data_IF_160822519082
#
_entry.id   IF_160822519082
#
_cell.length_a   1.000
_cell.length_b   1.000
_cell.length_c   1.000
_cell.angle_alpha   90.00
_cell.angle_beta   90.00
_cell.angle_gamma   90.00
#
_symmetry.space_group_name_H-M   'P 1'
#
loop_
_entity.id
_entity.type
_entity.pdbx_description
1 polymer ?
#
# COMPACT_ATOMS: atom_id res chain seq x y z
N UNK A 1 -4.35 16.56 17.67
CA UNK A 1 -5.73 15.94 17.46
C UNK A 1 -5.18 14.86 16.52
N UNK A 2 -5.89 13.70 16.86
CA UNK A 2 -6.11 12.72 15.87
C UNK A 2 -7.46 12.96 15.17
N UNK A 3 -7.31 12.18 13.42
CA UNK A 3 -8.22 12.84 12.59
C UNK A 3 -8.91 11.74 12.74
N UNK A 4 -10.70 12.32 12.70
CA UNK A 4 -11.84 11.60 13.39
C UNK A 4 -12.81 11.75 12.31
N UNK A 5 -12.92 11.75 10.71
CA UNK A 5 -13.65 12.07 10.03
C UNK A 5 -13.81 10.41 9.42
N UNK A 6 -15.50 10.32 9.56
CA UNK A 6 -15.36 9.49 9.17
C UNK A 6 -14.91 8.58 7.46
N UNK A 7 -14.75 7.65 6.93
CA UNK A 7 -14.70 7.23 5.50
C UNK A 7 -15.90 7.57 4.92
N UNK A 8 -16.07 8.34 3.84
CA UNK A 8 -17.36 8.73 2.97
C UNK A 8 -17.00 9.30 1.75
N UNK A 9 -17.74 8.99 0.74
CA UNK A 9 -17.69 9.40 -0.62
C UNK A 9 -17.65 11.16 -1.08
N UNK A 10 -17.99 12.12 0.08
CA UNK A 10 -17.47 13.02 0.48
C UNK A 10 -15.95 13.86 1.06
N UNK A 11 -15.52 12.42 2.14
CA UNK A 11 -14.25 12.34 2.71
C UNK A 11 -13.55 11.42 2.09
N UNK A 12 -13.11 11.47 1.12
CA UNK A 12 -12.39 10.44 0.72
C UNK A 12 -10.96 9.98 1.38
N UNK A 13 -10.41 8.80 1.92
CA UNK A 13 -9.45 8.86 2.76
C UNK A 13 -8.29 8.17 1.66
N UNK A 14 -6.54 8.87 2.13
CA UNK A 14 -5.61 8.57 1.53
C UNK A 14 -4.79 7.38 2.23
N UNK A 15 -4.45 5.86 1.41
CA UNK A 15 -3.83 5.40 2.03
C UNK A 15 -2.41 5.74 1.71
N UNK A 16 -1.18 5.96 2.94
CA UNK A 16 0.29 5.87 2.29
C UNK A 16 1.15 4.69 3.59
N UNK A 17 1.62 4.00 1.85
CA UNK A 17 2.14 3.12 2.24
C UNK A 17 3.84 3.47 1.75
N UNK A 18 4.84 3.01 3.18
CA UNK A 18 6.07 3.51 3.15
C UNK A 18 6.78 1.89 3.23
N UNK A 19 7.37 1.90 2.29
CA UNK A 19 7.82 0.42 2.09
C UNK A 19 9.19 0.20 2.03
N UNK A 20 10.46 -0.45 2.88
CA UNK A 20 11.33 -0.36 3.17
C UNK A 20 12.24 -1.33 1.42
N UNK A 21 13.22 -0.44 1.23
CA UNK A 21 13.62 -1.14 0.09
C UNK A 21 15.29 -1.85 0.47
N UNK A 22 15.78 -1.49 1.83
CA UNK A 22 17.09 -1.51 2.38
C UNK A 22 17.64 -2.97 2.05
N UNK A 23 19.00 -3.11 1.92
CA UNK A 23 19.54 -4.30 1.49
C UNK A 23 19.24 -5.42 2.22
N UNK A 24 18.88 -5.71 3.42
CA UNK A 24 18.46 -6.14 4.41
C UNK A 24 16.59 -7.30 4.07
N UNK A 25 16.27 -6.31 3.42
CA UNK A 25 15.33 -7.07 2.68
C UNK A 25 15.60 -7.67 1.59
N UNK A 26 16.19 -8.42 1.14
CA UNK A 26 16.64 -8.95 0.17
C UNK A 26 17.11 -10.71 1.14
N UNK A 27 17.17 -10.54 2.42
CA UNK A 27 17.29 -11.78 3.42
C UNK A 27 16.03 -12.33 3.46
N UNK A 28 16.34 -13.54 3.98
CA UNK A 28 14.99 -14.67 4.03
C UNK A 28 14.19 -13.86 5.05
N UNK A 29 13.33 -14.17 5.07
CA UNK A 29 11.99 -14.45 6.54
C UNK A 29 12.81 -15.25 7.61
N UNK A 30 12.57 -15.21 8.72
CA UNK A 30 12.37 -16.09 10.01
C UNK A 30 11.70 -17.16 9.54
N UNK A 31 12.04 -18.63 9.24
CA UNK A 31 11.30 -19.34 9.36
C UNK A 31 10.11 -19.83 7.72
N UNK A 32 10.88 -18.95 6.91
CA UNK A 32 10.69 -19.41 5.46
C UNK A 32 11.94 -19.43 4.48
N UNK A 33 12.71 -20.55 3.69
CA UNK A 33 13.61 -20.37 2.88
C UNK A 33 13.12 -19.80 1.54
N UNK A 34 12.15 -19.52 1.28
CA UNK A 34 11.29 -19.51 0.00
C UNK A 34 11.62 -18.04 -0.49
N UNK A 35 11.03 -17.47 0.59
CA UNK A 35 10.90 -15.81 0.00
C UNK A 35 11.92 -14.92 0.59
N UNK A 36 12.14 -14.33 0.32
CA UNK A 36 12.84 -12.96 1.10
C UNK A 36 11.85 -11.93 1.30
N UNK A 37 12.21 -11.08 2.50
CA UNK A 37 11.41 -10.24 3.42
C UNK A 37 10.72 -9.05 2.44
N UNK A 38 11.56 -8.84 1.22
CA UNK A 38 10.67 -7.49 0.07
C UNK A 38 9.64 -8.85 -0.50
N UNK A 39 10.06 -9.98 -1.28
CA UNK A 39 8.92 -10.69 -1.45
C UNK A 39 7.41 -10.65 -0.74
N UNK A 40 7.71 -10.84 0.69
CA UNK A 40 6.52 -11.05 1.59
C UNK A 40 5.99 -9.79 2.22
N UNK A 41 6.92 -8.75 2.42
CA UNK A 41 6.13 -7.22 2.23
C UNK A 41 5.62 -7.08 0.60
N UNK A 42 5.75 -7.34 -0.42
CA UNK A 42 5.14 -6.61 -1.86
C UNK A 42 4.06 -7.66 -2.04
N UNK A 43 3.60 -8.87 -1.31
CA UNK A 43 2.44 -9.64 -0.86
C UNK A 43 1.63 -9.44 -0.16
N UNK A 44 2.09 -8.96 1.14
CA UNK A 44 0.91 -8.00 2.23
C UNK A 44 0.60 -6.87 1.02
N UNK A 45 1.20 -6.09 0.92
CA UNK A 45 0.92 -4.50 0.55
C UNK A 45 -0.29 -4.75 -0.64
N UNK A 46 -0.08 -6.16 -1.82
CA UNK A 46 -0.83 -5.89 -2.50
C UNK A 46 -2.08 -6.60 -2.22
N UNK A 47 -2.22 -7.58 -1.42
CA UNK A 47 -3.07 -8.37 -0.30
C UNK A 47 -4.35 -6.92 -0.04
N UNK A 48 -3.32 -6.05 0.68
CA UNK A 48 -4.18 -5.07 1.27
C UNK A 48 -4.55 -3.96 0.26
N UNK A 49 -4.06 -3.81 -0.96
CA UNK A 49 -4.74 -3.25 -2.21
C UNK A 49 -5.94 -3.58 -2.46
N UNK A 50 -5.75 -5.29 -2.92
CA UNK A 50 -6.86 -5.91 -3.43
C UNK A 50 -8.05 -5.79 -2.56
N UNK A 51 -8.13 -5.55 -1.51
CA UNK A 51 -9.03 -5.76 -0.28
C UNK A 51 -9.62 -4.28 -0.56
N UNK A 52 -9.01 -3.31 -0.54
CA UNK A 52 -9.58 -1.81 -0.84
C UNK A 52 -10.03 -1.43 -2.15
N UNK A 53 -9.94 -2.12 -2.88
CA UNK A 53 -10.61 -2.09 -4.18
C UNK A 53 -11.56 -3.04 -4.39
N UNK A 54 -11.72 -4.03 -4.01
CA UNK A 54 -13.07 -4.67 -3.51
C UNK A 54 -14.16 -4.21 -3.01
N UNK A 55 -13.87 -2.91 -1.85
CA UNK A 55 -14.53 -2.41 -0.82
C UNK A 55 -15.00 -1.07 -1.74
N UNK A 56 -13.94 -0.46 -3.00
CA UNK A 56 -14.33 0.25 -4.09
C UNK A 56 -15.52 0.06 -4.76
N UNK A 57 -15.37 -1.43 -5.16
CA UNK A 57 -17.02 -1.99 -5.85
C UNK A 57 -18.05 -2.10 -5.07
N UNK A 58 -19.22 -1.66 -5.73
CA UNK A 58 -20.38 -2.26 -4.95
C UNK A 58 -21.83 -1.96 -6.38
N UNK A 59 -22.62 -3.41 -6.32
CA UNK A 59 -23.50 -3.32 -7.35
C UNK A 59 -23.14 -2.65 -8.61
N UNK A 60 -22.32 -2.96 -9.21
CA UNK A 60 -21.39 -2.60 -10.39
C UNK A 60 -21.35 -1.21 -10.67
N UNK A 61 -20.93 -0.19 -9.51
CA UNK A 61 -20.48 1.25 -9.34
C UNK A 61 -19.35 1.29 -8.71
N UNK A 62 -17.93 1.98 -9.45
CA UNK A 62 -16.80 1.99 -8.89
C UNK A 62 -16.93 3.41 -8.32
N UNK A 63 -16.81 2.83 -6.94
CA UNK A 63 -16.67 4.49 -5.89
C UNK A 63 -15.38 4.67 -5.11
N UNK A 64 -14.96 6.25 -5.30
CA UNK A 64 -13.92 7.01 -4.96
C UNK A 64 -13.78 6.86 -3.63
N UNK A 65 -13.71 6.11 -2.75
CA UNK A 65 -13.59 6.19 -1.36
C UNK A 65 -12.31 6.28 -0.65
N UNK A 66 -11.05 5.44 -1.81
CA UNK A 66 -10.06 5.74 -1.41
C UNK A 66 -8.59 6.71 -2.72
N UNK A 67 -7.73 7.35 -1.44
CA UNK A 67 -6.34 7.42 -2.43
C UNK A 67 -5.42 6.68 -1.37
N UNK A 68 -4.30 6.48 -2.56
CA UNK A 68 -3.35 5.25 -2.41
C UNK A 68 -2.13 6.00 -2.71
N UNK A 69 -0.98 5.83 -1.98
CA UNK A 69 0.40 5.92 -2.46
C UNK A 69 1.44 5.06 -1.91
N UNK A 70 2.33 4.76 -2.62
CA UNK A 70 3.19 4.13 -2.18
C UNK A 70 4.88 4.38 -2.38
N UNK A 71 5.36 4.53 -1.35
CA UNK A 71 6.66 5.34 -1.13
C UNK A 71 7.73 4.37 -0.58
N UNK A 72 8.97 3.94 -1.56
CA UNK A 72 9.83 3.36 -1.50
C UNK A 72 10.62 3.69 -0.98
N UNK A 73 11.79 4.10 0.29
CA UNK A 73 12.43 4.06 1.01
C UNK A 73 13.69 3.14 1.54
N UNK A 74 15.07 3.45 0.76
CA UNK A 74 16.15 3.31 1.13
C UNK A 74 17.49 3.74 1.05
N UNK A 75 17.70 3.11 -0.54
CA UNK A 75 19.15 4.26 -1.17
C UNK A 75 18.74 4.97 -1.88
N UNK A 76 17.55 5.07 -2.60
CA UNK A 76 16.63 6.01 -2.75
C UNK A 76 15.33 6.29 -2.18
N UNK A 77 14.41 7.90 -2.33
CA UNK A 77 13.32 7.77 -1.74
C UNK A 77 12.18 8.41 -3.22
N UNK A 78 11.19 7.59 -3.44
CA UNK A 78 10.02 7.99 -4.42
C UNK A 78 8.98 7.06 -4.71
N UNK A 79 8.29 7.42 -5.06
CA UNK A 79 7.57 6.73 -5.71
C UNK A 79 7.12 5.19 -6.34
N UNK A 80 6.84 4.27 -5.51
CA UNK A 80 7.00 2.69 -6.16
C UNK A 80 5.86 3.03 -6.93
N UNK A 81 4.65 3.29 -7.03
CA UNK A 81 4.12 3.00 -7.72
C UNK A 81 3.84 4.31 -9.34
N UNK A 82 3.66 3.46 -10.44
CA UNK A 82 3.65 4.61 -11.52
C UNK A 82 2.38 6.07 -11.16
N UNK A 83 3.05 7.06 -11.67
CA UNK A 83 2.27 8.59 -11.35
C UNK A 83 2.59 9.37 -10.84
N UNK A 84 2.37 10.48 -10.46
CA UNK A 84 2.87 11.84 -9.62
C UNK A 84 1.84 12.06 -8.66
N UNK A 85 2.48 12.22 -7.40
CA UNK A 85 1.86 12.50 -6.25
C UNK A 85 1.52 14.06 -6.43
N UNK A 86 1.70 14.68 -7.51
CA UNK A 86 1.26 16.22 -7.28
C UNK A 86 -0.41 16.33 -8.02
#
# INVERSE_FOLDING_TARGET
MAYSVEVSRRNPTCFLFLVDQSASMNDRMPGDTTQSKADFVATAVNRILHELIIRCSKNMEIYRYFQVGVIGYGATVGPALPGNFT
#
